data_IF_468692784186
#
_entry.id   IF_468692784186
#
_cell.length_a   1.000
_cell.length_b   1.000
_cell.length_c   1.000
_cell.angle_alpha   90.00
_cell.angle_beta   90.00
_cell.angle_gamma   90.00
#
_symmetry.space_group_name_H-M   'P 1'
#
loop_
_entity.id
_entity.type
_entity.pdbx_description
1 polymer ?
#
# COMPACT_ATOMS: atom_id res chain seq x y z
N UNK A 1 0.23 5.95 9.66
CA UNK A 1 -0.15 7.28 9.92
C UNK A 1 1.28 7.93 8.63
N UNK A 2 0.75 8.96 7.82
CA UNK A 2 2.66 9.95 7.97
C UNK A 2 1.79 11.19 7.79
N UNK A 3 2.70 11.64 8.61
CA UNK A 3 2.08 13.48 9.21
C UNK A 3 0.88 13.47 9.39
N UNK A 4 0.16 12.69 10.48
CA UNK A 4 -1.32 12.90 11.08
C UNK A 4 -2.34 11.72 10.26
N UNK A 5 -1.88 11.93 8.63
CA UNK A 5 -2.51 11.29 7.67
C UNK A 5 -2.88 9.96 7.48
N UNK A 6 -3.84 9.00 7.33
CA UNK A 6 -3.79 7.80 6.51
C UNK A 6 -3.11 7.63 5.43
N UNK A 7 -2.34 6.36 5.32
CA UNK A 7 -1.46 6.32 3.57
C UNK A 7 -1.91 4.76 3.91
N UNK A 8 -1.42 4.15 2.34
CA UNK A 8 -1.66 2.62 2.06
C UNK A 8 -1.32 1.99 0.59
N UNK A 9 -0.53 1.09 1.04
CA UNK A 9 0.00 0.34 -0.21
C UNK A 9 -0.27 -0.95 -0.49
N UNK A 10 -0.49 -1.34 -1.80
CA UNK A 10 -0.47 -2.65 -1.91
C UNK A 10 0.88 -3.40 -2.60
N UNK A 11 1.76 -3.92 -2.14
CA UNK A 11 2.68 -4.75 -3.66
C UNK A 11 2.13 -6.19 -3.71
N UNK A 12 2.33 -6.32 -4.89
CA UNK A 12 1.80 -7.75 -5.51
C UNK A 12 3.27 -8.34 -6.16
N UNK A 13 3.37 -9.48 -6.37
CA UNK A 13 4.56 -10.21 -6.98
C UNK A 13 5.57 -10.56 -6.33
N UNK A 14 5.57 -10.42 -5.23
CA UNK A 14 6.55 -10.62 -3.75
C UNK A 14 7.39 -12.36 -4.33
N UNK A 15 8.90 -12.07 -4.34
CA UNK A 15 9.04 -13.22 -4.37
C UNK A 15 9.17 -13.79 -2.64
N UNK A 16 9.64 -15.02 -2.88
CA UNK A 16 9.82 -15.39 -1.31
C UNK A 16 10.87 -15.09 -0.07
N UNK A 17 11.35 -14.14 -0.66
CA UNK A 17 12.92 -13.52 0.11
C UNK A 17 11.92 -12.21 0.96
N UNK A 18 11.12 -11.51 0.10
CA UNK A 18 10.12 -10.46 0.16
C UNK A 18 9.40 -10.47 1.40
N UNK A 19 9.42 -10.67 2.17
CA UNK A 19 8.75 -10.99 3.53
C UNK A 19 8.39 -9.33 4.15
N UNK A 20 7.00 -8.99 4.55
CA UNK A 20 6.71 -8.30 5.01
C UNK A 20 8.15 -7.20 6.29
N UNK A 21 8.75 -8.01 6.76
CA UNK A 21 9.92 -7.47 7.96
C UNK A 21 10.71 -6.77 6.69
N UNK A 22 11.16 -7.55 5.70
CA UNK A 22 11.76 -6.91 4.70
C UNK A 22 11.13 -5.46 3.88
N UNK A 23 9.65 -5.87 3.79
CA UNK A 23 9.51 -4.36 2.50
C UNK A 23 9.07 -3.08 3.72
N UNK A 24 8.47 -3.41 4.90
CA UNK A 24 7.90 -2.43 5.89
C UNK A 24 8.91 -1.40 6.35
N UNK A 25 10.50 -2.20 6.53
CA UNK A 25 11.60 -0.90 6.55
C UNK A 25 11.53 0.27 5.43
N UNK A 26 11.33 -0.38 4.30
CA UNK A 26 11.46 0.26 2.69
C UNK A 26 11.06 1.56 2.55
N UNK A 27 9.39 1.34 3.17
CA UNK A 27 8.82 3.13 3.22
C UNK A 27 9.26 4.11 4.06
N UNK A 28 10.57 3.98 4.77
CA UNK A 28 11.20 4.83 5.57
C UNK A 28 13.02 4.86 4.59
N UNK A 29 13.12 4.18 3.82
CA UNK A 29 14.41 3.94 3.37
C UNK A 29 14.34 5.01 2.07
N UNK A 30 15.52 6.09 2.27
CA UNK A 30 16.31 6.74 0.60
C UNK A 30 16.51 5.56 -0.44
N UNK A 31 16.91 4.47 0.05
CA UNK A 31 17.39 3.39 -0.76
C UNK A 31 15.72 2.87 -1.84
N UNK A 32 14.64 2.72 -1.32
CA UNK A 32 13.49 2.71 -1.85
C UNK A 32 12.63 3.83 -1.99
N UNK A 33 13.44 4.78 -2.77
CA UNK A 33 12.25 6.28 -3.13
C UNK A 33 10.61 6.18 -3.75
N UNK A 34 10.60 4.83 -4.33
CA UNK A 34 9.48 4.97 -4.66
C UNK A 34 8.77 4.30 -3.58
N UNK A 35 8.76 3.91 -2.67
CA UNK A 35 8.11 3.41 -1.69
C UNK A 35 7.67 4.41 -0.79
N UNK A 36 8.89 5.17 -0.73
CA UNK A 36 8.62 6.59 0.23
C UNK A 36 7.72 7.24 -0.07
N UNK A 37 8.39 7.55 -1.56
CA UNK A 37 7.04 8.38 -2.30
C UNK A 37 5.47 8.09 -2.21
N UNK A 38 5.06 7.04 -2.27
CA UNK A 38 4.17 6.33 -1.75
C UNK A 38 3.47 6.25 -0.68
N UNK A 39 4.09 6.39 0.18
CA UNK A 39 3.58 6.98 2.10
C UNK A 39 3.41 8.00 2.54
N UNK A 40 4.20 9.13 1.21
CA UNK A 40 3.89 10.54 1.07
C UNK A 40 2.93 10.97 0.68
N UNK A 41 2.23 10.14 -0.24
CA UNK A 41 0.89 10.17 -1.37
C UNK A 41 -0.22 10.42 -0.34
N UNK A 42 0.10 9.89 1.09
CA UNK A 42 -1.40 9.74 2.19
C UNK A 42 -2.73 9.95 1.47
N UNK A 43 -2.82 8.78 0.60
CA UNK A 43 -3.93 8.08 -0.65
C UNK A 43 -5.08 7.93 0.30
N UNK A 44 -6.47 8.01 -0.11
CA UNK A 44 -7.78 7.69 0.57
C UNK A 44 -7.58 6.26 -0.41
N UNK A 45 -7.48 5.88 -1.06
CA UNK A 45 -7.98 4.89 -2.18
C UNK A 45 -6.83 4.17 -2.99
N UNK A 46 -6.48 2.94 -3.25
CA UNK A 46 -5.65 2.39 -4.10
C UNK A 46 -5.82 1.45 -4.50
N UNK A 47 -5.42 1.57 -5.95
CA UNK A 47 -5.67 -0.39 -6.72
C UNK A 47 -4.36 -0.65 -7.69
N UNK A 48 -4.82 -1.90 -7.33
CA UNK A 48 -3.32 -2.68 -8.20
C UNK A 48 -4.26 -3.60 -9.01
N UNK A 49 -3.74 -3.36 -10.18
CA UNK A 49 -5.00 -4.84 -11.30
C UNK A 49 -3.30 -4.94 -11.99
N UNK A 50 -3.28 -6.09 -11.54
CA UNK A 50 -1.94 -7.29 -12.50
C UNK A 50 -2.70 -7.44 -13.86
N UNK A 51 -1.52 -7.30 -14.73
CA UNK A 51 -1.48 -7.01 -16.35
C UNK A 51 -0.96 -7.72 -16.48
N UNK A 52 -2.05 -9.54 -17.22
CA UNK A 52 -1.74 -10.54 -17.97
C UNK A 52 -0.86 -11.34 -17.81
N UNK A 53 0.35 -11.16 -16.89
CA UNK A 53 1.59 -12.17 -16.78
C UNK A 53 1.15 -13.33 -15.26
N UNK A 54 0.17 -12.46 -14.56
CA UNK A 54 0.27 -12.86 -12.77
C UNK A 54 -1.14 -12.81 -12.65
N UNK A 55 -2.01 -13.92 -13.52
CA UNK A 55 -3.37 -14.07 -13.10
C UNK A 55 -4.56 -12.78 -13.40
N UNK A 56 -4.48 -11.79 -13.38
CA UNK A 56 -5.59 -10.79 -13.64
C UNK A 56 -5.95 -10.28 -12.42
N UNK A 57 -5.66 -10.72 -11.04
CA UNK A 57 -6.23 -10.34 -10.13
C UNK A 57 -6.32 -9.11 -9.99
N UNK A 58 -7.33 -8.65 -9.02
CA UNK A 58 -7.07 -6.90 -8.89
C UNK A 58 -7.21 -6.70 -7.13
N UNK A 59 -6.74 -5.94 -6.66
CA UNK A 59 -6.62 -5.55 -5.45
C UNK A 59 -6.88 -3.96 -5.07
N UNK A 60 -8.14 -3.74 -4.09
CA UNK A 60 -8.10 -2.51 -3.42
C UNK A 60 -8.03 -1.89 -2.15
N UNK A 61 -7.57 -1.22 -1.84
CA UNK A 61 -7.75 -0.65 -0.17
C UNK A 61 -8.61 0.84 -0.11
N UNK A 62 -9.43 1.18 0.37
CA UNK A 62 -10.48 2.40 0.52
C UNK A 62 -10.90 2.44 1.79
N UNK A 63 -10.06 3.66 2.49
CA UNK A 63 -10.38 4.33 3.57
C UNK A 63 -11.83 4.73 3.64
N UNK A 64 -12.61 4.21 4.68
CA UNK A 64 -13.69 4.93 4.73
C UNK A 64 -14.18 5.73 5.63
N UNK A 65 -13.61 5.89 6.89
CA UNK A 65 -12.86 6.86 7.82
C UNK A 65 -11.88 7.57 7.53
N UNK A 66 -11.45 8.67 6.74
CA UNK A 66 -10.39 9.26 6.35
C UNK A 66 -9.64 10.10 7.33
N UNK A 67 -10.24 10.73 8.45
CA UNK A 67 -9.78 11.42 9.31
C UNK A 67 -10.25 11.17 10.94
N UNK A 68 -8.51 11.68 11.96
CA UNK A 68 -8.90 10.97 12.83
C UNK A 68 -8.23 10.12 13.31
N UNK A 69 -8.65 9.69 14.55
CA UNK A 69 -7.60 8.32 15.08
C UNK A 69 -8.13 7.42 15.13
N UNK A 70 -9.55 7.23 14.78
CA UNK A 70 -10.07 5.94 14.46
C UNK A 70 -9.95 5.86 13.14
N UNK A 71 -9.40 5.16 12.04
CA UNK A 71 -9.84 5.46 10.75
C UNK A 71 -10.00 3.59 10.60
N UNK A 72 -10.59 3.77 9.47
CA UNK A 72 -11.24 2.52 8.86
C UNK A 72 -11.39 2.73 7.47
N UNK A 73 -11.04 1.18 7.24
CA UNK A 73 -10.34 0.96 5.92
C UNK A 73 -11.04 -0.44 4.93
N UNK A 74 -11.80 -0.25 3.96
CA UNK A 74 -11.76 -1.38 3.37
C UNK A 74 -10.72 -2.32 2.10
N UNK A 75 -10.50 -3.24 2.42
CA UNK A 75 -9.83 -4.08 1.51
C UNK A 75 -10.39 -5.11 0.42
N UNK A 76 -10.13 -5.48 -0.88
CA UNK A 76 -11.27 -6.19 -1.42
C UNK A 76 -10.11 -6.75 -2.50
N UNK A 77 -10.42 -7.96 -2.41
CA UNK A 77 -9.56 -9.09 -3.74
C UNK A 77 -10.77 -9.84 -4.23
N UNK A 78 -10.39 -9.59 -5.60
CA UNK A 78 -11.50 -9.80 -6.73
C UNK A 78 -11.01 -11.18 -7.59
#
# INVERSE_FOLDING_TARGET
LQSHKRWGDIVTNLKNDQTACTINPEYYSNEHANRQRQREKQLTAYEVALVADLQGRRYSLEYYVTEGNVLEVRIVIF
#
